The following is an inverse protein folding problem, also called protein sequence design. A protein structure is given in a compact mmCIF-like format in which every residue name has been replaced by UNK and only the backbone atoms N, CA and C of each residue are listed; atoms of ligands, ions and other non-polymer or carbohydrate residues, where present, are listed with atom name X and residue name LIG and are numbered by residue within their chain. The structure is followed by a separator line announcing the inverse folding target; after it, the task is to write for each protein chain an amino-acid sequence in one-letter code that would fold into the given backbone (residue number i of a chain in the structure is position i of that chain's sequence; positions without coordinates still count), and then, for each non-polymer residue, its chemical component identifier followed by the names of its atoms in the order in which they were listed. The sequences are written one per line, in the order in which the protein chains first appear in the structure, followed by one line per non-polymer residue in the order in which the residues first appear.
data_IF_201362422441
#
_entry.id   IF_201362422441
#
_cell.length_a   1.000
_cell.length_b   1.000
_cell.length_c   1.000
_cell.angle_alpha   90.00
_cell.angle_beta   90.00
_cell.angle_gamma   90.00
#
_symmetry.space_group_name_H-M   'P 1'
#
loop_
_entity.id
_entity.type
_entity.pdbx_description
1 polymer ?
#
# COMPACT_ATOMS: atom_id res chain seq x y z
N UNK A 1 30.88 2.63 -1.49
CA UNK A 1 29.93 3.29 -1.69
C UNK A 1 28.81 2.86 -0.49
N UNK A 2 28.45 4.24 -0.27
CA UNK A 2 27.47 4.79 0.89
C UNK A 2 25.93 4.23 0.22
N UNK A 3 25.29 4.32 1.38
CA UNK A 3 23.73 4.65 0.67
C UNK A 3 23.18 5.66 0.36
N UNK A 4 24.01 7.15 0.91
CA UNK A 4 23.76 8.89 0.49
C UNK A 4 24.62 8.71 -0.22
N UNK A 5 25.03 9.64 -1.27
CA UNK A 5 25.99 10.20 -1.67
C UNK A 5 25.18 11.88 -1.22
N UNK A 6 26.81 12.45 -0.99
CA UNK A 6 26.91 13.45 -0.06
C UNK A 6 27.78 14.80 -1.14
N UNK A 7 27.66 15.92 -0.69
CA UNK A 7 28.56 17.04 -1.41
C UNK A 7 28.85 17.90 -0.40
N UNK A 8 30.10 18.81 -1.21
CA UNK A 8 30.70 19.86 0.24
C UNK A 8 29.92 21.16 -0.32
N UNK A 9 28.87 21.70 0.40
CA UNK A 9 28.36 23.40 0.59
C UNK A 9 29.62 24.25 0.12
N UNK A 10 28.94 25.55 -0.45
CA UNK A 10 29.80 26.56 -0.72
C UNK A 10 30.51 27.23 0.51
N UNK A 11 29.91 26.55 2.20
CA UNK A 11 30.57 26.91 3.48
C UNK A 11 31.80 25.85 3.79
N UNK A 12 32.04 25.06 2.79
CA UNK A 12 32.63 23.72 3.69
C UNK A 12 32.16 22.66 3.93
N UNK A 13 30.88 22.27 4.28
CA UNK A 13 30.41 21.68 4.94
C UNK A 13 29.82 20.68 4.19
N UNK A 14 29.85 18.99 4.86
CA UNK A 14 28.95 17.72 3.79
C UNK A 14 27.87 17.80 4.26
N UNK A 15 26.72 17.70 3.07
CA UNK A 15 25.98 17.71 3.17
C UNK A 15 25.13 16.93 2.09
N UNK A 16 24.33 16.00 2.50
CA UNK A 16 23.73 15.30 1.45
C UNK A 16 22.99 15.59 0.48
N UNK A 17 23.17 14.48 -0.75
CA UNK A 17 22.28 15.31 -2.02
C UNK A 17 21.24 14.77 -2.28
N UNK A 18 21.34 13.16 -2.51
CA UNK A 18 20.29 12.20 -3.14
C UNK A 18 20.59 10.69 -1.78
N UNK A 19 19.80 9.72 -2.31
CA UNK A 19 19.86 8.79 -1.84
C UNK A 19 21.00 7.95 -3.18
N UNK A 20 21.72 7.33 -3.02
CA UNK A 20 22.60 6.21 -4.12
C UNK A 20 21.88 5.37 -5.46
N UNK A 21 22.06 6.20 -6.56
CA UNK A 21 21.00 5.34 -7.25
C UNK A 21 21.24 4.05 -7.85
N UNK A 22 22.53 3.05 -7.24
CA UNK A 22 22.16 1.68 -6.96
C UNK A 22 20.87 1.53 -6.25
N UNK A 23 20.55 2.26 -5.41
CA UNK A 23 19.44 1.40 -4.71
C UNK A 23 18.26 1.44 -5.41
N UNK A 24 17.78 1.62 -6.31
CA UNK A 24 17.17 1.41 -7.40
C UNK A 24 17.07 -0.07 -7.81
N UNK A 25 18.15 -0.24 -8.22
CA UNK A 25 19.08 -1.60 -8.70
C UNK A 25 18.42 -2.59 -7.82
N UNK A 26 18.68 -2.19 -6.67
CA UNK A 26 18.89 -3.32 -5.48
C UNK A 26 17.21 -3.37 -5.02
N UNK A 27 16.62 -2.41 -5.13
CA UNK A 27 14.89 -2.41 -4.95
C UNK A 27 14.23 -3.29 -5.86
N UNK A 28 14.31 -2.79 -7.12
CA UNK A 28 13.79 -3.92 -7.87
C UNK A 28 14.16 -5.13 -8.48
N UNK A 29 15.69 -5.71 -8.20
CA UNK A 29 15.82 -6.90 -8.22
C UNK A 29 15.68 -7.84 -6.56
N UNK A 30 15.92 -6.91 -5.54
CA UNK A 30 15.03 -7.59 -4.15
C UNK A 30 13.35 -8.03 -4.45
N UNK A 31 12.90 -7.23 -5.16
CA UNK A 31 11.29 -7.01 -5.54
C UNK A 31 11.23 -8.53 -6.44
N UNK A 32 11.99 -8.68 -7.39
CA UNK A 32 11.70 -9.64 -8.40
C UNK A 32 12.49 -11.25 -7.81
N UNK A 33 12.83 -11.13 -6.93
CA UNK A 33 13.99 -12.30 -5.89
C UNK A 33 12.44 -12.45 -5.05
N UNK A 34 11.83 -11.80 -4.48
CA UNK A 34 10.89 -12.05 -3.56
C UNK A 34 9.61 -12.48 -4.37
N UNK A 35 9.15 -12.00 -5.46
CA UNK A 35 8.29 -12.61 -6.12
C UNK A 35 8.31 -13.71 -6.64
N UNK A 36 9.98 -14.31 -7.14
CA UNK A 36 10.25 -15.58 -8.10
C UNK A 36 10.15 -16.68 -6.85
N UNK A 37 11.36 -16.16 -5.94
CA UNK A 37 10.82 -16.96 -4.29
C UNK A 37 9.63 -17.65 -3.94
N UNK A 38 8.50 -16.36 -3.87
CA UNK A 38 7.24 -16.33 -3.44
C UNK A 38 6.62 -17.42 -4.24
N UNK A 39 7.05 -17.32 -5.45
CA UNK A 39 5.82 -18.14 -6.54
C UNK A 39 6.27 -19.58 -6.82
N UNK A 40 7.22 -19.44 -6.46
CA UNK A 40 8.33 -21.46 -6.09
C UNK A 40 7.92 -21.90 -5.20
N UNK A 41 7.53 -20.88 -3.89
CA UNK A 41 7.21 -21.43 -2.52
C UNK A 41 5.60 -21.92 -2.20
N UNK A 42 5.01 -20.90 -3.30
CA UNK A 42 3.33 -21.62 -3.27
C UNK A 42 3.06 -22.71 -4.17
N UNK A 43 4.45 -22.43 -5.28
CA UNK A 43 3.82 -24.06 -6.10
C UNK A 43 4.31 -25.01 -6.18
N UNK A 44 5.28 -25.08 -4.74
CA UNK A 44 6.34 -26.51 -4.29
C UNK A 44 5.77 -26.66 -2.73
N UNK A 45 5.18 -25.78 -2.06
CA UNK A 45 5.29 -25.86 -0.72
C UNK A 45 3.86 -25.54 -0.18
N UNK A 46 3.11 -24.39 -0.60
CA UNK A 46 2.02 -23.91 -0.02
C UNK A 46 0.89 -25.06 0.01
N UNK A 47 0.56 -25.28 1.20
CA UNK A 47 -0.84 -25.92 1.46
C UNK A 47 -2.06 -25.22 1.13
N UNK A 48 -3.44 -25.73 0.74
CA UNK A 48 -4.40 -25.02 1.18
C UNK A 48 -5.11 -24.53 2.24
N UNK A 49 -5.54 -23.52 1.86
CA UNK A 49 -5.78 -22.55 3.39
C UNK A 49 -7.01 -23.33 4.30
N UNK A 50 -6.75 -24.06 5.52
CA UNK A 50 -7.62 -24.48 6.73
C UNK A 50 -8.26 -23.55 7.60
N UNK A 51 -9.53 -23.10 7.88
CA UNK A 51 -9.93 -22.56 8.72
C UNK A 51 -10.68 -23.37 10.03
N UNK A 52 -10.45 -23.07 11.23
CA UNK A 52 -11.31 -23.90 12.08
C UNK A 52 -12.99 -23.38 11.11
N UNK A 53 -13.59 -25.07 11.74
CA UNK A 53 -15.61 -24.67 11.64
C UNK A 53 -15.69 -23.84 11.95
N UNK A 54 -16.75 -23.09 10.98
CA UNK A 54 -17.82 -22.22 11.72
C UNK A 54 -18.16 -22.25 13.17
N UNK A 55 -18.35 -21.63 13.86
CA UNK A 55 -18.94 -21.48 15.29
C UNK A 55 -20.35 -21.49 14.54
N UNK A 56 -21.48 -21.10 15.78
CA UNK A 56 -22.77 -21.51 15.55
C UNK A 56 -23.84 -21.14 14.11
N UNK A 57 -24.39 -21.97 13.37
CA UNK A 57 -24.64 -21.10 11.86
C UNK A 57 -24.76 -20.06 11.76
N UNK A 58 -24.77 -19.49 11.12
CA UNK A 58 -25.56 -18.16 10.61
C UNK A 58 -26.52 -18.05 10.05
N UNK A 59 -27.66 -18.82 10.52
CA UNK A 59 -28.73 -19.31 10.39
C UNK A 59 -29.90 -18.08 10.06
N UNK A 60 -29.34 -16.94 10.93
CA UNK A 60 -30.56 -15.50 11.06
C UNK A 60 -30.10 -14.54 10.24
N UNK A 61 -29.00 -14.65 9.47
CA UNK A 61 -28.90 -13.53 8.78
C UNK A 61 -28.54 -14.01 7.71
N UNK A 62 -29.34 -13.12 6.45
CA UNK A 62 -29.77 -12.91 5.37
C UNK A 62 -28.38 -12.30 4.95
N UNK A 63 -27.57 -13.15 4.24
CA UNK A 63 -26.28 -13.07 3.15
C UNK A 63 -26.94 -12.54 2.05
N UNK A 64 -26.36 -11.63 1.21
CA UNK A 64 -26.72 -11.33 0.14
C UNK A 64 -25.97 -12.31 -1.03
N UNK A 65 -26.28 -12.56 -2.28
CA UNK A 65 -26.02 -13.19 -3.22
C UNK A 65 -24.48 -12.77 -3.68
N UNK A 66 -24.39 -11.29 -4.08
CA UNK A 66 -23.24 -10.36 -4.29
C UNK A 66 -22.71 -9.50 -3.03
N UNK A 67 -21.95 -10.27 -2.00
CA UNK A 67 -21.31 -9.14 -1.05
C UNK A 67 -20.90 -7.95 -1.19
N UNK A 68 -21.49 -6.98 -1.05
CA UNK A 68 -20.89 -5.30 -1.59
C UNK A 68 -19.56 -4.97 -0.34
N UNK A 69 -18.45 -5.00 -1.04
CA UNK A 69 -17.00 -4.98 -0.77
C UNK A 69 -16.33 -3.37 -0.69
N UNK A 70 -16.64 -3.16 -2.00
CA UNK A 70 -15.72 -1.41 -2.27
C UNK A 70 -16.76 -0.37 -2.40
N UNK A 71 -17.43 0.23 -2.46
CA UNK A 71 -18.05 1.43 -3.08
C UNK A 71 -17.41 1.97 -4.31
N UNK A 72 -18.50 2.58 -5.43
CA UNK A 72 -17.39 3.34 -6.25
C UNK A 72 -16.68 4.16 -6.02
N UNK A 73 -17.11 4.89 -4.92
CA UNK A 73 -15.69 6.45 -4.24
C UNK A 73 -14.34 5.18 -4.07
N UNK A 74 -14.64 4.08 -3.12
CA UNK A 74 -13.65 3.47 -2.96
C UNK A 74 -12.59 3.12 -4.24
N UNK A 75 -13.29 2.63 -5.10
CA UNK A 75 -12.78 2.09 -6.25
C UNK A 75 -12.22 3.35 -7.14
N UNK A 76 -13.01 4.14 -7.72
CA UNK A 76 -12.19 5.52 -8.53
C UNK A 76 -11.38 5.76 -7.41
N UNK A 77 -11.28 6.36 -6.10
CA UNK A 77 -10.05 6.82 -5.88
C UNK A 77 -8.80 5.99 -5.78
N UNK A 78 -9.20 4.50 -5.66
CA UNK A 78 -7.47 3.80 -6.34
C UNK A 78 -7.28 3.77 -7.56
N UNK A 79 -8.05 3.76 -8.08
CA UNK A 79 -7.56 3.79 -9.62
C UNK A 79 -6.71 4.94 -10.45
N UNK A 80 -7.36 6.14 -9.34
CA UNK A 80 -7.02 7.42 -9.24
C UNK A 80 -5.60 7.74 -8.97
N UNK A 81 -5.23 6.77 -7.26
CA UNK A 81 -4.23 7.10 -6.75
C UNK A 81 -3.01 5.92 -7.31
N UNK A 82 -3.43 4.81 -8.46
CA UNK A 82 -2.87 3.93 -8.43
C UNK A 82 -1.60 4.85 -10.00
N UNK A 83 -2.86 5.43 -10.49
CA UNK A 83 -2.33 5.81 -11.85
C UNK A 83 -1.33 7.16 -11.93
N UNK A 84 -1.44 7.85 -10.72
CA UNK A 84 -0.81 8.22 -10.24
C UNK A 84 0.74 8.43 -9.78
N UNK A 85 0.24 7.18 -8.78
CA UNK A 85 1.70 6.67 -8.23
C UNK A 85 2.54 5.75 -9.70
N UNK A 86 1.87 5.48 -10.06
CA UNK A 86 2.61 4.87 -11.86
C UNK A 86 3.11 6.06 -12.47
N UNK A 87 2.52 7.15 -12.83
CA UNK A 87 3.12 8.25 -13.34
C UNK A 87 4.52 8.58 -12.33
N UNK A 88 4.24 8.74 -11.19
CA UNK A 88 5.55 9.37 -10.08
C UNK A 88 6.56 8.39 -10.23
N UNK A 89 6.25 6.99 -10.18
CA UNK A 89 7.68 6.13 -10.38
C UNK A 89 7.93 5.97 -11.49
N UNK A 90 7.34 6.75 -12.75
CA UNK A 90 7.89 6.30 -14.19
C UNK A 90 8.62 7.50 -14.26
N UNK A 91 7.85 8.76 -14.08
CA UNK A 91 9.06 9.90 -14.07
C UNK A 91 9.88 10.23 -12.90
N UNK A 92 10.13 9.94 -11.83
CA UNK A 92 11.40 9.66 -11.12
C UNK A 92 12.62 8.90 -11.57
N UNK A 93 12.08 7.79 -11.98
CA UNK A 93 12.83 6.71 -12.34
C UNK A 93 13.46 6.32 -13.58
N UNK A 94 12.72 6.52 -14.90
CA UNK A 94 12.92 6.62 -16.41
C UNK A 94 13.80 7.70 -16.61
N UNK A 95 14.29 8.84 -16.23
CA UNK A 95 15.17 9.90 -16.36
C UNK A 95 16.57 9.37 -15.48
N UNK A 96 16.70 8.23 -14.90
CA UNK A 96 17.84 7.73 -14.34
C UNK A 96 18.37 6.30 -14.89
N UNK A 97 17.50 5.45 -15.83
CA UNK A 97 17.87 5.10 -16.76
C UNK A 97 18.21 5.20 -18.11
N UNK A 98 18.05 6.31 -18.56
CA UNK A 98 18.78 7.18 -19.41
C UNK A 98 18.00 8.03 -20.61
N UNK A 99 16.27 7.76 -19.83
CA UNK A 99 14.97 7.96 -20.87
C UNK A 99 14.93 9.64 -20.58
N UNK A 100 15.35 10.60 -21.61
CA UNK A 100 14.98 11.69 -21.74
C UNK A 100 13.55 12.38 -21.71
N UNK A 101 12.78 13.18 -20.99
CA UNK A 101 11.69 13.63 -21.30
C UNK A 101 11.54 14.68 -20.25
N UNK A 102 10.36 15.76 -20.66
CA UNK A 102 10.50 16.69 -19.64
C UNK A 102 9.46 16.19 -18.26
N UNK A 103 10.07 15.17 -17.81
CA UNK A 103 9.75 14.57 -16.90
C UNK A 103 8.94 15.64 -15.40
N UNK A 104 9.68 16.48 -15.13
CA UNK A 104 9.45 17.58 -13.97
C UNK A 104 7.87 17.52 -13.79
N UNK A 105 7.81 18.19 -14.99
CA UNK A 105 6.21 18.49 -15.23
C UNK A 105 5.52 17.91 -14.54
N UNK A 106 5.52 16.61 -15.04
CA UNK A 106 4.71 15.66 -15.17
C UNK A 106 4.58 15.09 -13.94
N UNK A 107 5.78 15.04 -13.02
CA UNK A 107 6.05 14.27 -11.67
C UNK A 107 5.13 15.51 -10.66
N UNK A 108 5.36 16.75 -10.90
CA UNK A 108 4.87 17.39 -9.96
C UNK A 108 3.14 17.64 -9.57
N UNK A 109 2.57 17.46 -10.88
CA UNK A 109 1.62 17.11 -11.43
C UNK A 109 0.63 16.23 -11.01
N UNK A 110 1.64 14.94 -11.12
CA UNK A 110 0.86 13.36 -10.54
C UNK A 110 1.01 13.79 -8.89
N UNK A 111 2.34 14.28 -8.42
CA UNK A 111 2.21 14.77 -7.12
C UNK A 111 0.99 15.16 -6.65
N UNK A 112 0.79 16.04 -7.03
CA UNK A 112 -0.55 16.90 -6.29
C UNK A 112 -1.93 15.90 -6.44
N UNK A 113 -2.05 14.98 -7.59
CA UNK A 113 -2.92 14.25 -7.86
C UNK A 113 -3.43 13.57 -6.67
N UNK A 114 -1.71 12.89 -6.39
CA UNK A 114 -1.79 11.46 -5.34
C UNK A 114 -2.18 12.79 -3.94
N UNK A 115 -1.27 13.56 -3.90
CA UNK A 115 -2.08 14.57 -2.46
C UNK A 115 -3.18 14.68 -2.40
N UNK A 116 -3.99 15.49 -3.48
CA UNK A 116 -5.52 15.09 -3.21
C UNK A 116 -6.13 14.24 -2.94
N UNK A 117 -5.63 13.07 -3.72
CA UNK A 117 -5.79 11.57 -3.43
C UNK A 117 -5.88 11.04 -2.00
N UNK A 118 -4.85 11.09 -1.61
CA UNK A 118 -4.69 10.67 0.38
C UNK A 118 -5.22 11.46 1.19
N UNK A 119 -5.09 13.21 0.80
CA UNK A 119 -6.17 13.70 1.53
C UNK A 119 -7.45 13.17 1.85
N UNK A 120 -8.20 13.34 0.46
CA UNK A 120 -9.46 12.46 0.55
C UNK A 120 -9.67 11.25 1.36
N UNK A 121 -8.84 10.54 0.86
CA UNK A 121 -8.93 8.92 1.69
C UNK A 121 -8.59 8.76 2.45
N UNK A 122 -7.65 9.20 3.61
CA UNK A 122 -7.43 9.82 4.70
C UNK A 122 -9.31 10.21 5.35
N UNK A 123 -9.59 11.44 4.93
CA UNK A 123 -11.29 12.20 5.48
C UNK A 123 -12.10 11.02 5.07
N UNK A 124 -12.48 10.36 3.69
CA UNK A 124 -13.41 9.22 3.36
C UNK A 124 -13.23 7.93 4.51
N UNK A 125 -11.89 7.79 4.97
CA UNK A 125 -11.98 6.98 5.82
C UNK A 125 -11.63 6.81 7.20
N UNK A 126 -11.49 7.98 8.01
CA UNK A 126 -11.73 8.37 9.10
C UNK A 126 -13.66 8.50 9.81
N UNK A 127 -14.37 9.55 8.44
CA UNK A 127 -15.64 9.70 8.67
C UNK A 127 -15.97 8.82 8.25
N UNK A 128 -16.31 7.89 6.81
CA UNK A 128 -17.23 7.46 6.17
C UNK A 128 -17.39 6.04 5.93
N UNK A 129 -15.72 5.15 6.45
CA UNK A 129 -15.36 4.02 6.43
C UNK A 129 -15.28 3.66 8.01
N UNK A 130 -15.13 1.91 8.13
CA UNK A 130 -14.79 1.64 9.31
C UNK A 130 -13.10 1.22 9.27
N UNK A 131 -12.87 2.83 9.48
CA UNK A 131 -11.23 2.73 9.91
C UNK A 131 -10.38 1.97 10.51
N UNK A 132 -11.12 1.56 11.88
CA UNK A 132 -10.34 0.37 12.66
C UNK A 132 -10.36 -0.82 11.88
N UNK A 133 -10.97 -1.09 10.60
CA UNK A 133 -10.86 -2.44 10.25
C UNK A 133 -9.41 -2.37 9.63
N UNK A 134 -8.38 -1.65 9.01
CA UNK A 134 -7.81 -1.81 8.58
C UNK A 134 -6.52 -1.95 9.29
N UNK A 135 -6.34 -1.45 11.00
CA UNK A 135 -5.37 -1.90 11.37
C UNK A 135 -5.76 -3.08 12.40
N UNK A 136 -3.94 -3.84 12.71
CA UNK A 136 -3.99 -5.25 13.22
C UNK A 136 -4.96 -5.29 14.39
N UNK A 137 -5.71 -6.42 14.90
CA UNK A 137 -5.63 -6.59 16.12
C UNK A 137 -5.32 -8.17 16.86
N UNK A 138 -6.13 -8.26 18.29
CA UNK A 138 -5.23 -9.65 18.68
C UNK A 138 -5.30 -10.98 17.70
N UNK A 139 -6.36 -10.82 17.78
CA UNK A 139 -7.41 -12.08 16.51
C UNK A 139 -6.06 -12.25 15.21
N UNK A 140 -5.78 -11.22 14.79
CA UNK A 140 -4.88 -11.27 13.19
C UNK A 140 -3.82 -11.89 14.00
N UNK A 141 -3.20 -11.12 14.96
CA UNK A 141 -1.63 -11.85 14.77
C UNK A 141 -1.75 -12.92 15.51
N UNK A 142 -2.95 -13.38 16.03
CA UNK A 142 -2.93 -14.80 16.63
C UNK A 142 -3.16 -15.68 15.72
N UNK A 143 -4.12 -15.44 14.64
CA UNK A 143 -4.19 -16.68 13.92
C UNK A 143 -3.24 -16.70 12.64
N UNK A 144 -2.19 -15.14 12.65
CA UNK A 144 -1.03 -15.11 12.22
C UNK A 144 -0.04 -16.17 12.31
N UNK A 145 -0.09 -16.24 13.88
CA UNK A 145 1.01 -17.09 14.35
C UNK A 145 0.01 -18.40 14.43
N UNK A 146 -0.81 -19.00 14.43
CA UNK A 146 -1.17 -20.17 14.23
C UNK A 146 -0.64 -20.87 12.56
N UNK A 147 -0.69 -19.79 11.52
CA UNK A 147 -0.73 -19.88 10.53
C UNK A 147 0.42 -20.43 10.16
N UNK A 148 1.67 -19.76 10.80
CA UNK A 148 3.31 -19.86 10.86
C UNK A 148 3.58 -20.72 11.17
N UNK A 149 2.72 -21.29 12.35
CA UNK A 149 3.10 -22.84 13.09
C UNK A 149 2.85 -23.68 12.36
N UNK A 150 1.77 -23.82 11.78
CA UNK A 150 0.94 -24.90 10.46
C UNK A 150 1.64 -24.93 9.45
N UNK A 151 2.37 -23.64 9.00
CA UNK A 151 2.92 -23.32 7.95
C UNK A 151 4.86 -24.48 8.03
N UNK A 152 4.87 -24.04 9.15
CA UNK A 152 6.37 -24.67 9.91
C UNK A 152 6.39 -26.13 10.23
N UNK A 153 5.66 -26.84 10.34
CA UNK A 153 5.04 -28.43 10.43
C UNK A 153 5.12 -28.76 11.82
N UNK A 154 4.46 -27.52 12.36
CA UNK A 154 4.20 -27.68 14.36
C UNK A 154 2.30 -27.77 14.42
N UNK A 155 2.13 -28.70 15.28
CA UNK A 155 0.37 -28.50 15.54
C UNK A 155 0.51 -27.48 16.53
N UNK A 156 -0.81 -27.06 15.44
CA UNK A 156 -1.66 -25.79 16.33
C UNK A 156 -2.98 -25.88 15.50
N UNK A 157 -3.69 -25.04 16.49
CA UNK A 157 -5.23 -24.90 15.96
C UNK A 157 -5.40 -24.44 14.62
N UNK A 158 -6.73 -24.58 13.83
CA UNK A 158 -6.75 -23.98 12.18
C UNK A 158 -7.28 -22.60 12.88
N UNK A 159 -6.62 -21.71 12.01
CA UNK A 159 -7.07 -20.06 12.40
C UNK A 159 -8.58 -19.64 12.04
N UNK A 160 -9.08 -18.79 12.43
CA UNK A 160 -10.10 -18.50 12.07
C UNK A 160 -10.22 -17.72 10.72
N UNK A 161 -11.48 -17.54 10.25
CA UNK A 161 -11.66 -16.92 9.07
C UNK A 161 -10.99 -15.20 8.95
N UNK A 162 -10.04 -15.00 8.18
CA UNK A 162 -10.22 -12.99 8.14
C UNK A 162 -11.23 -12.35 8.44
N UNK A 163 -11.21 -11.61 8.82
CA UNK A 163 -11.82 -10.41 9.18
C UNK A 163 -11.88 -9.67 7.61
N UNK A 164 -12.47 -8.02 7.35
CA UNK A 164 -12.11 -7.99 5.80
C UNK A 164 -11.11 -7.90 5.07
N UNK A 165 -10.36 -7.45 5.80
CA UNK A 165 -9.07 -8.12 5.64
C UNK A 165 -7.86 -8.89 6.28
N UNK A 166 -7.04 -9.44 5.93
CA UNK A 166 -6.15 -10.16 6.34
C UNK A 166 -5.19 -9.73 6.92
N UNK A 167 -3.96 -10.12 8.08
CA UNK A 167 -3.20 -9.28 8.56
C UNK A 167 -2.22 -8.60 7.55
N UNK A 168 -2.06 -9.69 6.39
CA UNK A 168 -0.45 -9.10 5.52
C UNK A 168 -1.46 -8.04 4.34
N UNK A 169 -2.55 -7.90 4.44
CA UNK A 169 -3.31 -6.57 4.12
C UNK A 169 -2.73 -5.24 4.89
N UNK A 170 -2.90 -5.49 6.29
CA UNK A 170 -3.31 -4.70 6.99
C UNK A 170 -2.02 -4.03 7.18
N UNK A 171 -0.53 -4.51 7.45
CA UNK A 171 0.64 -4.49 7.71
C UNK A 171 1.26 -3.89 6.50
N UNK A 172 0.69 -4.39 5.19
CA UNK A 172 1.30 -3.57 3.69
C UNK A 172 0.33 -2.42 3.98
N UNK A 173 -0.50 -2.04 4.13
CA UNK A 173 -1.47 -0.61 4.77
C UNK A 173 -0.48 0.42 5.54
N UNK A 174 -0.07 -0.39 6.47
CA UNK A 174 0.66 0.25 7.67
C UNK A 174 2.13 1.18 7.05
N UNK A 175 3.01 0.29 6.20
CA UNK A 175 4.08 0.59 5.53
C UNK A 175 3.93 1.69 4.69
N UNK A 176 2.44 0.87 3.52
CA UNK A 176 2.24 2.29 2.08
C UNK A 176 2.01 3.66 3.18
N UNK A 177 1.05 3.72 4.08
CA UNK A 177 0.87 5.05 4.49
C UNK A 177 1.92 5.82 5.36
N UNK A 178 3.20 5.06 5.71
CA UNK A 178 4.79 4.90 6.28
C UNK A 178 5.28 5.69 4.64
N UNK A 179 5.84 5.44 4.01
CA UNK A 179 5.90 5.89 2.41
C UNK A 179 4.91 6.69 1.93
N UNK A 180 4.07 7.08 1.76
CA UNK A 180 3.13 7.39 1.24
C UNK A 180 3.07 8.45 1.49
N UNK A 181 3.06 8.91 3.14
CA UNK A 181 3.04 10.17 3.68
C UNK A 181 4.18 10.95 3.84
N UNK A 182 5.49 10.00 3.75
CA UNK A 182 7.02 11.02 3.20
C UNK A 182 7.47 11.28 2.51
N UNK A 183 7.20 10.39 1.29
CA UNK A 183 7.02 11.48 -0.23
C UNK A 183 6.16 12.07 -0.48
N UNK A 184 4.61 12.06 0.25
CA UNK A 184 3.70 13.35 0.31
C UNK A 184 4.24 14.83 1.12
N UNK A 185 4.71 14.64 1.93
CA UNK A 185 5.24 15.70 2.99
C UNK A 185 6.38 16.12 2.16
N UNK A 186 7.46 15.46 1.69
CA UNK A 186 8.45 15.78 1.18
C UNK A 186 8.49 16.39 -0.20
N UNK A 187 7.71 15.52 -0.67
CA UNK A 187 7.12 16.25 -2.59
C UNK A 187 6.31 17.55 -2.30
N UNK A 188 5.89 17.79 -1.49
CA UNK A 188 5.11 19.25 -1.00
C UNK A 188 5.99 19.92 -1.01
N UNK A 189 7.26 19.79 0.09
CA UNK A 189 8.04 20.81 -0.08
C UNK A 189 9.01 21.16 -1.17
N UNK A 190 9.28 19.84 -1.71
CA UNK A 190 10.11 19.90 -2.63
C UNK A 190 9.39 20.71 -4.36
N UNK A 191 8.02 21.09 -4.00
CA UNK A 191 7.56 22.03 -4.82
C UNK A 191 8.27 22.91 -5.00
N UNK A 192 8.75 23.62 -4.19
CA UNK A 192 9.40 25.46 -3.71
C UNK A 192 11.00 24.98 -4.30
N UNK A 193 11.24 23.96 -4.89
CA UNK A 193 12.60 23.71 -5.76
C UNK A 193 12.64 24.28 -7.23
N UNK A 194 10.85 24.17 -7.60
CA UNK A 194 10.97 24.01 -9.06
C UNK A 194 9.83 25.28 -9.45
N UNK A 195 9.70 25.63 -10.75
CA UNK A 195 8.69 26.67 -10.45
C UNK A 195 7.29 26.21 -11.23
N UNK A 196 6.62 26.07 -10.26
CA UNK A 196 4.85 25.43 -10.24
C UNK A 196 3.71 26.88 -10.12
N UNK A 197 2.23 26.84 -10.64
CA UNK A 197 1.56 27.58 -10.48
C UNK A 197 0.83 27.91 -9.63
N UNK A 198 1.58 27.10 -8.62
CA UNK A 198 0.86 26.72 -6.63
C UNK A 198 2.01 27.55 -6.13
N UNK A 199 2.90 27.34 -5.83
CA UNK A 199 3.89 27.95 -4.86
C UNK A 199 5.26 28.51 -6.15
N UNK A 200 5.75 30.06 -5.86
CA UNK A 200 6.73 30.59 -6.12
C UNK A 200 7.88 29.83 -5.75
N UNK A 201 8.97 29.48 -6.76
CA UNK A 201 10.02 29.06 -6.28
C UNK A 201 10.96 29.64 -5.59
N UNK A 202 11.25 28.73 -4.17
CA UNK A 202 12.15 29.94 -3.36
C UNK A 202 12.62 28.30 -3.20
N UNK A 203 14.10 28.30 -3.48
CA UNK A 203 15.46 27.69 -2.63
C UNK A 203 15.91 27.96 -1.91
N UNK A 204 15.60 29.03 -0.44
CA UNK A 204 15.99 29.20 0.90
C UNK A 204 15.10 29.12 1.37
N UNK A 205 14.13 28.16 1.14
CA UNK A 205 12.98 28.10 2.21
C UNK A 205 13.74 27.12 3.54
N UNK A 206 14.64 26.58 3.07
CA UNK A 206 15.45 25.47 4.02
C UNK A 206 16.72 26.32 3.84
N UNK A 207 17.85 25.37 4.62
CA UNK A 207 19.27 25.38 4.74
C UNK A 207 19.80 23.80 3.97
N UNK A 208 20.90 24.25 3.67
CA UNK A 208 21.07 23.03 2.45
C UNK A 208 21.22 21.89 3.06
N UNK A 209 21.61 21.48 4.41
CA UNK A 209 21.62 20.11 5.15
C UNK A 209 20.16 19.62 5.22
N UNK A 210 18.78 20.68 5.95
CA UNK A 210 17.90 20.58 5.53
C UNK A 210 17.25 19.86 4.30
N UNK A 211 17.92 20.50 3.24
CA UNK A 211 17.42 20.00 1.48
C UNK A 211 17.44 18.90 1.52
N UNK A 212 18.84 18.56 1.85
CA UNK A 212 19.59 17.16 1.36
C UNK A 212 18.60 16.55 1.97
N UNK A 213 18.52 15.97 3.27
CA UNK A 213 17.83 15.11 3.72
C UNK A 213 16.60 14.74 3.24
N UNK A 214 15.82 16.29 2.57
CA UNK A 214 14.79 16.28 2.25
C UNK A 214 14.82 15.16 0.97
N UNK A 215 16.18 15.47 0.23
CA UNK A 215 15.54 14.46 -0.55
C UNK A 215 15.98 13.33 -0.63
N UNK A 216 17.29 12.70 0.22
CA UNK A 216 17.34 11.61 0.78
C UNK A 216 16.27 10.68 1.14
N UNK A 217 15.74 11.37 2.02
CA UNK A 217 13.97 10.59 2.09
C UNK A 217 12.93 10.76 1.64
N UNK A 218 12.90 11.96 0.37
CA UNK A 218 11.71 11.62 -0.88
C UNK A 218 12.84 10.20 -1.41
N UNK A 219 14.08 10.25 -1.65
CA UNK A 219 13.93 9.50 -2.69
C UNK A 219 14.47 7.85 -2.12
N UNK A 220 14.21 7.66 -0.39
CA UNK A 220 14.28 6.53 0.02
C UNK A 220 12.61 5.94 0.04
N UNK A 221 12.13 7.12 0.31
CA UNK A 221 10.65 6.09 0.17
C UNK A 221 10.26 5.92 -1.41
N UNK A 222 10.50 6.99 -2.15
CA UNK A 222 9.88 6.42 -3.44
C UNK A 222 11.14 4.96 -3.87
N UNK A 223 12.16 4.94 -3.47
CA UNK A 223 12.72 3.39 -4.18
C UNK A 223 12.40 2.29 -3.52
N UNK A 224 11.81 2.70 -2.35
CA UNK A 224 11.06 1.54 -1.33
C UNK A 224 9.37 1.42 -1.91
N UNK A 225 8.88 2.48 -2.20
CA UNK A 225 7.52 2.35 -3.28
C UNK A 225 7.43 1.49 -4.48
N UNK A 226 8.81 1.14 -5.00
CA UNK A 226 9.07 0.34 -6.18
C UNK A 226 8.68 -0.98 -5.60
N UNK A 227 9.39 -1.28 -4.97
CA UNK A 227 8.91 -3.07 -4.26
C UNK A 227 7.76 -3.25 -3.63
N UNK A 228 7.12 -2.25 -2.74
CA UNK A 228 5.81 -1.98 -2.36
C UNK A 228 4.95 -2.30 -3.56
N UNK A 229 4.96 -1.74 -4.67
CA UNK A 229 4.08 -1.73 -5.53
C UNK A 229 4.38 -2.99 -6.68
N UNK A 230 5.49 -2.95 -6.62
CA UNK A 230 5.99 -4.79 -7.53
C UNK A 230 5.28 -5.46 -7.01
N UNK A 231 5.43 -5.73 -5.36
CA UNK A 231 4.73 -6.63 -4.17
C UNK A 231 3.39 -6.65 -4.83
N UNK A 232 2.62 -5.51 -4.60
CA UNK A 232 0.88 -5.13 -4.59
C UNK A 232 0.63 -5.64 -6.16
N UNK A 233 1.35 -5.36 -6.97
CA UNK A 233 0.82 -5.90 -8.72
C UNK A 233 0.58 -7.07 -8.42
N UNK A 234 2.05 -7.65 -7.77
CA UNK A 234 2.10 -9.43 -7.76
C UNK A 234 0.98 -10.23 -7.10
N UNK A 235 0.90 -9.24 -6.11
CA UNK A 235 -0.50 -10.27 -4.88
C UNK A 235 -1.92 -10.00 -6.18
N UNK A 236 -1.97 -9.09 -6.51
CA UNK A 236 -3.40 -8.46 -7.08
C UNK A 236 -3.75 -9.62 -8.55
N UNK A 237 -2.39 -9.95 -9.16
CA UNK A 237 -2.76 -10.62 -10.77
C UNK A 237 -2.51 -12.12 -10.17
N UNK A 238 -2.09 -12.65 -8.72
CA UNK A 238 -2.33 -14.33 -8.87
C UNK A 238 -3.46 -14.65 -9.23
N UNK A 239 -3.83 -15.78 -9.73
CA UNK A 239 -5.32 -16.91 -9.75
C UNK A 239 -5.68 -16.83 -9.06
N UNK A 240 -5.65 -16.88 -7.61
CA UNK A 240 -5.96 -17.27 -6.24
C UNK A 240 -6.57 -15.67 -5.63
N UNK A 241 -5.99 -14.82 -6.00
CA UNK A 241 -6.64 -13.25 -5.34
C UNK A 241 -7.51 -12.81 -6.71
N UNK A 242 -7.67 -13.21 -7.62
CA UNK A 242 -8.17 -12.77 -8.91
C UNK A 242 -9.64 -12.35 -8.40
N UNK A 243 -10.29 -12.97 -7.36
CA UNK A 243 -11.68 -12.51 -6.84
C UNK A 243 -11.49 -11.95 -6.11
N UNK A 244 -10.86 -10.99 -5.33
CA UNK A 244 -10.18 -9.87 -4.63
C UNK A 244 -9.88 -8.68 -5.65
N UNK A 245 -9.01 -9.07 -6.90
CA UNK A 245 -8.81 -8.02 -8.08
C UNK A 245 -10.11 -7.95 -8.78
N UNK A 246 -10.91 -8.39 -8.90
CA UNK A 246 -12.28 -8.50 -9.35
C UNK A 246 -13.24 -7.96 -8.53
N UNK A 247 -13.48 -7.80 -7.05
CA UNK A 247 -13.84 -6.99 -6.29
C UNK A 247 -13.46 -5.23 -6.51
N UNK A 248 -12.30 -5.82 -7.19
CA UNK A 248 -12.16 -3.56 -6.95
C UNK A 248 -11.92 -2.74 -8.36
N UNK A 249 -12.45 -3.64 -9.29
CA UNK A 249 -13.26 -3.56 -10.90
C UNK A 249 -14.64 -3.42 -10.26
N UNK A 250 -15.19 -4.18 -9.46
CA UNK A 250 -17.05 -4.60 -9.44
C UNK A 250 -17.84 -4.11 -8.04
N UNK A 251 -16.48 -4.22 -7.28
CA UNK A 251 -16.87 -3.44 -6.21
C UNK A 251 -17.60 -4.96 -4.88
N UNK A 252 -18.04 -5.90 -5.80
CA UNK A 252 -18.68 -7.27 -5.08
C UNK A 252 -17.70 -8.18 -5.10
N UNK A 253 -17.99 -9.48 -3.88
CA UNK A 253 -17.82 -10.78 -3.71
C UNK A 253 -18.61 -11.73 -3.98
N UNK A 254 -18.67 -12.43 -4.55
CA UNK A 254 -19.62 -13.77 -4.46
C UNK A 254 -19.90 -14.24 -2.57
N UNK A 255 -20.90 -14.62 -2.61
CA UNK A 255 -21.75 -15.40 -1.22
C UNK A 255 -20.78 -16.25 -0.89
N UNK A 256 -20.40 -17.31 -2.07
CA UNK A 256 -19.43 -18.36 -1.62
C UNK A 256 -17.82 -18.62 -0.98
N UNK A 257 -17.38 -17.48 -1.90
CA UNK A 257 -16.16 -17.03 -1.69
C UNK A 257 -16.16 -16.21 -0.06
N UNK A 258 -16.99 -15.17 0.15
CA UNK A 258 -16.93 -14.60 1.67
C UNK A 258 -17.60 -15.43 2.17
N UNK A 259 -18.05 -16.58 2.63
CA UNK A 259 -18.48 -17.42 3.57
C UNK A 259 -17.27 -18.55 3.78
N UNK A 260 -16.61 -18.83 2.63
CA UNK A 260 -15.46 -19.82 2.73
C UNK A 260 -14.33 -19.14 3.40
N UNK A 261 -13.79 -18.04 3.09
CA UNK A 261 -12.60 -17.08 3.56
C UNK A 261 -12.35 -15.90 4.48
N UNK A 262 -13.67 -15.52 4.42
CA UNK A 262 -14.40 -14.69 5.78
C UNK A 262 -15.13 -14.76 6.79
N UNK A 263 -15.02 -13.90 7.64
CA UNK A 263 -15.88 -14.39 9.15
C UNK A 263 -16.67 -13.03 9.13
N UNK A 264 -18.33 -13.84 9.13
CA UNK A 264 -19.29 -12.93 9.44
C UNK A 264 -19.61 -11.69 10.65
N UNK A 265 -18.70 -12.47 11.89
CA UNK A 265 -18.58 -12.06 12.43
C UNK A 265 -17.36 -10.77 12.75
N UNK A 266 -17.18 -10.68 11.87
CA UNK A 266 -15.72 -10.05 12.46
C UNK A 266 -15.62 -9.32 10.90
N UNK A 267 -16.73 -9.17 9.62
CA UNK A 267 -17.28 -8.56 8.74
C UNK A 267 -18.48 -8.43 8.29
N UNK A 268 -19.53 -8.00 8.63
CA UNK A 268 -20.91 -7.70 8.19
C UNK A 268 -21.05 -7.91 6.63
N UNK A 269 -22.18 -8.72 6.24
CA UNK A 269 -22.02 -8.61 4.74
C UNK A 269 -23.30 -7.79 4.00
N UNK A 270 -24.15 -6.61 4.87
CA UNK A 270 -24.90 -5.83 4.63
C UNK A 270 -23.93 -4.27 4.22
N UNK A 271 -23.27 -4.74 4.50
CA UNK A 271 -21.84 -3.21 4.49
C UNK A 271 -22.71 -2.70 5.75
N UNK A 272 -23.31 -2.58 6.53
CA UNK A 272 -23.54 -2.25 8.07
C UNK A 272 -21.95 -1.93 8.85
N UNK A 273 -21.03 -2.16 8.55
CA UNK A 273 -19.95 -2.23 9.41
C UNK A 273 -19.86 -0.32 9.80
N UNK A 274 -20.31 0.39 8.74
CA UNK A 274 -20.25 2.09 8.93
C UNK A 274 -21.58 2.05 9.63
N UNK A 275 -22.68 1.78 9.27
CA UNK A 275 -24.04 2.55 9.98
C UNK A 275 -24.38 2.12 11.31
N UNK A 276 -23.24 1.05 12.23
CA UNK A 276 -23.84 0.73 13.50
C UNK A 276 -23.39 2.14 14.25
N UNK A 277 -21.97 2.75 13.81
CA UNK A 277 -21.55 3.71 14.34
C UNK A 277 -22.08 5.17 14.46
N UNK A 278 -23.14 5.31 13.39
CA UNK A 278 -24.08 6.85 13.46
C UNK A 278 -25.21 6.75 14.38
N UNK A 279 -25.12 6.00 15.20
CA UNK A 279 -26.74 5.99 16.41
C UNK A 279 -26.32 5.76 17.75
N UNK A 280 -25.14 5.37 17.51
CA UNK A 280 -24.18 5.61 19.42
C UNK A 280 -23.72 6.80 19.74
#
# INVERSE_FOLDING_TARGET
MGIVEWATSPWGEDVPIHISFFLLWVSAIAGLLFLIGHAIWVKAFAKPEKFAASGPPYRDVHIPAKVPRHSLAARLFHWVMAAAMLALLITAFLPKVGVQFPWVTYHWIAGIVLTASILFHIIHASFYMDFWSIWPDKIDIEDAGRRWRRATGKDSPAPRRFAKYPLENKMYHGVIVLAGLSVMLTGIFMMFRVRTVLFPRNPYLFGDMTWGLMYVLHGLAGVGLIALIMVHIYFAVRPEKLVITKSMIFGTLDREHYLEHHDPSRWAADGSSGRAKAAS
#
